data_IF_487575851779
#
_entry.id   IF_487575851779
#
_cell.length_a   1.000
_cell.length_b   1.000
_cell.length_c   1.000
_cell.angle_alpha   90.00
_cell.angle_beta   90.00
_cell.angle_gamma   90.00
#
_symmetry.space_group_name_H-M   'P 1'
#
loop_
_entity.id
_entity.type
_entity.pdbx_description
1 polymer ?
#
# COMPACT_ATOMS: atom_id res chain seq x y z
N UNK A 1 -48.26 -47.22 -6.67
CA UNK A 1 -47.56 -47.20 -5.30
C UNK A 1 -46.26 -47.32 -5.90
N UNK A 2 -45.55 -45.68 -5.18
CA UNK A 2 -44.03 -45.55 -5.13
C UNK A 2 -43.33 -46.14 -4.38
N UNK A 3 -42.12 -46.60 -4.72
CA UNK A 3 -40.91 -47.10 -4.00
C UNK A 3 -39.88 -46.39 -4.51
N UNK A 4 -39.12 -45.46 -4.38
CA UNK A 4 -38.17 -44.87 -3.53
C UNK A 4 -37.04 -45.20 -2.96
N UNK A 5 -36.33 -44.90 -3.65
CA UNK A 5 -34.50 -44.77 -3.50
C UNK A 5 -33.99 -44.01 -2.11
N UNK A 6 -33.12 -44.64 -1.62
CA UNK A 6 -32.04 -44.55 -0.23
C UNK A 6 -31.00 -44.76 -0.87
N UNK A 7 -30.25 -43.38 -1.04
CA UNK A 7 -28.71 -42.75 -1.11
C UNK A 7 -28.89 -42.17 0.37
N UNK A 8 -27.75 -42.76 0.99
CA UNK A 8 -27.42 -42.19 2.34
C UNK A 8 -25.66 -42.29 2.25
N UNK A 9 -25.18 -41.52 2.92
CA UNK A 9 -24.84 -40.25 2.91
C UNK A 9 -23.47 -38.95 2.68
N UNK A 10 -23.61 -38.13 2.05
CA UNK A 10 -22.44 -37.61 2.05
C UNK A 10 -22.01 -36.46 3.40
N UNK A 11 -21.11 -36.91 3.94
CA UNK A 11 -20.79 -36.54 4.96
C UNK A 11 -20.21 -35.06 4.53
N UNK A 12 -21.14 -34.18 5.25
CA UNK A 12 -20.90 -32.67 5.05
C UNK A 12 -19.70 -32.26 5.55
N UNK A 13 -18.79 -31.13 4.61
CA UNK A 13 -17.51 -30.61 5.29
C UNK A 13 -18.19 -29.45 6.10
N UNK A 14 -17.96 -28.91 7.09
CA UNK A 14 -18.30 -27.25 7.58
C UNK A 14 -18.41 -26.14 6.81
N UNK A 15 -19.42 -25.56 6.58
CA UNK A 15 -19.33 -24.53 6.02
C UNK A 15 -18.68 -23.49 7.49
N UNK A 16 -17.71 -22.48 6.95
CA UNK A 16 -17.25 -21.42 7.48
C UNK A 16 -17.61 -20.29 6.46
N UNK A 17 -18.93 -19.78 6.92
CA UNK A 17 -19.34 -18.50 6.24
C UNK A 17 -18.92 -17.76 7.57
N UNK A 18 -18.44 -15.96 7.39
CA UNK A 18 -18.68 -15.11 8.20
C UNK A 18 -18.15 -13.85 7.53
N UNK A 19 -18.60 -13.14 6.01
CA UNK A 19 -18.93 -11.70 5.74
C UNK A 19 -17.77 -10.96 5.27
N UNK A 20 -17.80 -11.63 3.35
CA UNK A 20 -17.13 -10.57 2.70
C UNK A 20 -16.87 -11.41 1.24
N UNK A 21 -18.10 -10.71 0.62
CA UNK A 21 -18.40 -11.17 -0.66
C UNK A 21 -17.33 -11.36 -1.99
N UNK A 22 -15.70 -11.58 -1.81
CA UNK A 22 -14.41 -11.93 -2.62
C UNK A 22 -13.58 -12.65 -2.29
N UNK A 23 -13.21 -13.81 -1.68
CA UNK A 23 -12.91 -15.17 -1.12
C UNK A 23 -12.61 -15.89 -2.71
N UNK A 24 -11.37 -16.06 -3.26
CA UNK A 24 -11.20 -17.41 -4.29
C UNK A 24 -10.58 -18.03 -3.58
N UNK A 25 -10.53 -19.81 -3.81
CA UNK A 25 -10.17 -20.47 -2.89
C UNK A 25 -9.32 -21.33 -4.15
N UNK A 26 -8.20 -22.07 -3.96
CA UNK A 26 -7.43 -22.89 -5.02
C UNK A 26 -7.16 -24.11 -4.08
N UNK A 27 -7.09 -25.35 -4.11
CA UNK A 27 -6.43 -26.65 -3.49
C UNK A 27 -5.54 -26.68 -3.75
N UNK A 28 -4.24 -26.59 -3.10
CA UNK A 28 -2.78 -26.83 -3.27
C UNK A 28 -2.52 -28.34 -3.19
N UNK A 29 -3.07 -28.87 -1.82
CA UNK A 29 -2.84 -30.59 -1.30
C UNK A 29 -4.53 -30.84 -0.81
N UNK A 30 -4.10 -32.08 -0.19
CA UNK A 30 -5.39 -32.49 0.67
C UNK A 30 -5.70 -31.81 2.22
N UNK A 31 -4.45 -31.07 2.49
CA UNK A 31 -4.60 -30.83 4.00
C UNK A 31 -4.62 -29.27 3.49
N UNK A 32 -3.53 -28.13 2.21
CA UNK A 32 -3.36 -26.87 2.23
C UNK A 32 -4.58 -26.49 1.22
N UNK A 33 -5.18 -24.97 1.30
CA UNK A 33 -5.49 -24.15 0.73
C UNK A 33 -4.97 -23.09 0.19
N UNK A 34 -4.83 -22.29 -0.59
CA UNK A 34 -4.20 -21.07 -0.93
C UNK A 34 -6.16 -20.55 -1.05
N UNK A 35 -6.12 -19.38 -0.33
CA UNK A 35 -7.04 -18.20 -0.18
C UNK A 35 -6.70 -16.70 -0.70
N UNK A 36 -7.40 -16.37 -2.02
CA UNK A 36 -7.05 -14.70 -2.68
C UNK A 36 -7.81 -14.33 -1.66
N UNK A 37 -7.85 -13.29 -0.73
CA UNK A 37 -8.84 -12.38 0.17
C UNK A 37 -8.39 -11.01 -0.70
N UNK A 38 -9.28 -10.21 -0.66
CA UNK A 38 -9.16 -8.26 -0.68
C UNK A 38 -9.39 -7.96 0.62
N UNK A 39 -8.61 -7.30 1.35
CA UNK A 39 -8.75 -6.27 2.72
C UNK A 39 -7.03 -6.12 3.48
N UNK A 40 -8.03 -5.87 4.35
CA UNK A 40 -6.53 -4.72 5.75
C UNK A 40 -6.12 -6.51 6.01
N UNK A 41 -4.75 -6.39 5.85
CA UNK A 41 -3.84 -7.16 6.73
C UNK A 41 -3.89 -7.47 8.10
N UNK A 42 -4.22 -6.36 8.75
CA UNK A 42 -4.06 -5.91 10.22
C UNK A 42 -4.81 -6.85 10.84
N UNK A 43 -6.34 -6.93 10.17
CA UNK A 43 -7.52 -7.36 10.96
C UNK A 43 -7.52 -8.87 10.31
N UNK A 44 -7.06 -9.30 9.74
CA UNK A 44 -6.62 -10.76 8.71
C UNK A 44 -6.31 -11.86 10.82
N UNK A 45 -6.94 -12.65 10.61
CA UNK A 45 -6.79 -14.17 11.42
C UNK A 45 -7.96 -15.05 11.07
N UNK A 46 -7.30 -16.54 11.72
CA UNK A 46 -8.37 -17.42 11.18
C UNK A 46 -8.57 -18.06 12.93
N UNK A 47 -7.62 -18.22 13.72
CA UNK A 47 -8.23 -19.16 15.47
C UNK A 47 -7.90 -18.05 16.48
N UNK A 48 -6.75 -16.95 15.73
CA UNK A 48 -6.10 -16.40 16.60
C UNK A 48 -5.11 -16.43 17.37
N UNK A 49 -4.72 -17.95 17.63
CA UNK A 49 -3.78 -18.57 18.06
C UNK A 49 -2.61 -19.25 17.18
N UNK A 50 -2.54 -19.83 16.67
CA UNK A 50 -2.10 -20.04 15.35
C UNK A 50 -1.74 -19.54 13.84
N UNK A 51 -1.76 -18.36 13.75
CA UNK A 51 -2.17 -17.38 12.73
C UNK A 51 -0.83 -16.52 12.83
N UNK A 52 -0.25 -16.45 11.80
CA UNK A 52 0.86 -15.01 11.47
C UNK A 52 0.41 -14.25 10.01
N UNK A 53 0.48 -12.93 10.06
CA UNK A 53 0.59 -12.19 9.63
C UNK A 53 2.11 -11.50 8.93
N UNK A 54 1.84 -11.58 7.44
CA UNK A 54 3.79 -11.00 6.88
C UNK A 54 3.63 -9.39 6.85
N UNK A 55 5.02 -9.34 7.55
CA UNK A 55 5.01 -7.88 7.21
C UNK A 55 6.18 -7.92 6.33
N UNK A 56 6.23 -6.61 5.28
CA UNK A 56 7.09 -6.30 4.14
C UNK A 56 7.74 -5.41 4.90
N UNK A 57 8.59 -5.49 5.65
CA UNK A 57 9.82 -4.97 6.00
C UNK A 57 11.27 -4.38 5.22
N UNK A 58 11.99 -3.45 6.22
CA UNK A 58 12.66 -3.01 5.64
C UNK A 58 14.52 -3.83 6.56
N UNK A 59 15.46 -3.39 5.91
CA UNK A 59 16.43 -3.87 6.59
C UNK A 59 16.67 -3.98 7.94
N UNK A 60 16.32 -2.82 8.50
CA UNK A 60 16.30 -2.41 10.14
C UNK A 60 15.27 -2.73 10.70
N UNK A 61 13.93 -3.64 10.44
CA UNK A 61 12.79 -3.54 10.87
C UNK A 61 12.16 -2.69 11.71
N UNK A 62 12.70 -1.54 12.08
CA UNK A 62 12.50 -0.73 12.98
C UNK A 62 10.98 0.40 12.52
N UNK A 63 10.01 -0.28 11.69
CA UNK A 63 8.78 0.37 11.07
C UNK A 63 9.56 1.17 9.84
N UNK A 64 8.58 1.33 9.11
CA UNK A 64 8.29 2.17 7.48
C UNK A 64 7.22 2.93 6.95
N UNK A 65 7.05 2.04 5.76
CA UNK A 65 5.83 3.05 4.69
C UNK A 65 5.18 1.75 4.78
N UNK A 66 3.81 2.51 4.20
CA UNK A 66 2.56 1.67 3.39
C UNK A 66 2.43 0.38 4.39
N UNK A 67 2.64 -0.97 4.41
CA UNK A 67 1.94 -2.38 4.76
C UNK A 67 2.44 -2.26 6.43
N UNK A 68 3.34 -1.97 5.81
CA UNK A 68 4.43 -1.97 7.52
C UNK A 68 4.25 -1.04 8.68
N UNK A 69 4.04 0.09 7.95
CA UNK A 69 3.35 1.33 8.82
C UNK A 69 1.94 0.68 9.67
N UNK A 70 0.99 0.35 8.54
CA UNK A 70 -0.29 0.21 9.04
C UNK A 70 0.03 -1.23 10.18
N UNK A 71 0.76 -2.27 10.16
CA UNK A 71 1.14 -3.16 10.93
C UNK A 71 1.33 -2.67 12.33
N UNK A 72 2.57 -2.18 12.00
CA UNK A 72 2.70 -1.30 13.22
C UNK A 72 1.89 -0.50 14.03
N UNK A 73 1.41 0.40 13.42
CA UNK A 73 0.14 1.07 14.43
C UNK A 73 -1.21 0.62 14.66
N UNK A 74 -1.33 -0.59 14.14
CA UNK A 74 -2.28 -1.90 14.38
C UNK A 74 -1.51 -2.39 15.66
N UNK A 75 -0.42 -3.27 15.66
CA UNK A 75 -0.16 -3.48 17.03
C UNK A 75 0.27 -3.04 17.73
N UNK A 76 0.47 -1.59 17.94
CA UNK A 76 0.94 -1.13 18.96
C UNK A 76 2.43 -0.77 18.93
N UNK A 77 2.59 0.16 20.06
CA UNK A 77 4.65 0.52 20.11
C UNK A 77 5.17 -0.85 20.68
N UNK A 78 4.42 -2.12 21.21
CA UNK A 78 5.11 -3.11 21.57
C UNK A 78 5.52 -3.93 20.59
N UNK A 79 5.16 -3.80 19.38
CA UNK A 79 5.62 -4.45 17.92
C UNK A 79 6.98 -3.43 17.99
N UNK A 80 7.32 -2.90 17.72
CA UNK A 80 9.05 -2.00 17.21
C UNK A 80 9.28 -2.31 18.82
N UNK A 81 9.52 -2.10 20.04
CA UNK A 81 10.01 -3.07 21.16
C UNK A 81 10.35 -4.35 21.23
N UNK A 82 9.89 -5.04 20.40
CA UNK A 82 10.17 -6.24 19.86
C UNK A 82 10.84 -6.30 19.01
N UNK A 83 10.88 -5.73 18.06
CA UNK A 83 11.95 -5.53 16.56
C UNK A 83 13.18 -5.19 17.17
N UNK A 84 12.98 -4.14 18.36
CA UNK A 84 14.57 -3.33 18.53
C UNK A 84 15.58 -5.01 19.24
N UNK A 85 14.77 -5.53 19.72
CA UNK A 85 15.25 -7.04 20.71
C UNK A 85 15.67 -8.41 19.59
N UNK A 86 15.21 -8.20 18.16
CA UNK A 86 16.08 -9.21 17.33
C UNK A 86 17.27 -8.80 17.28
N UNK A 87 18.47 -9.34 17.23
CA UNK A 87 19.67 -9.47 17.59
C UNK A 87 19.99 -8.34 15.68
N UNK A 88 21.18 -7.38 15.95
CA UNK A 88 21.71 -7.40 14.44
C UNK A 88 22.62 -8.46 14.35
N UNK A 89 21.99 -8.54 12.83
CA UNK A 89 23.51 -9.43 11.85
C UNK A 89 24.98 -9.27 11.45
N UNK A 90 24.32 -7.68 11.22
CA UNK A 90 25.12 -6.65 10.85
C UNK A 90 25.39 -4.87 11.38
N UNK A 91 26.08 -4.49 11.29
CA UNK A 91 25.75 -3.20 11.76
C UNK A 91 24.30 -2.47 11.26
N UNK A 92 23.43 -2.50 11.68
CA UNK A 92 22.39 -1.31 11.51
C UNK A 92 20.70 -2.48 10.94
N UNK A 93 21.36 -3.51 10.60
CA UNK A 93 20.48 -4.60 9.88
C UNK A 93 20.26 -5.95 10.93
N UNK A 94 18.90 -6.02 10.66
CA UNK A 94 18.53 -7.09 11.68
C UNK A 94 17.89 -8.54 10.62
N UNK A 95 17.47 -7.86 9.84
CA UNK A 95 17.06 -8.90 8.53
C UNK A 95 17.19 -8.53 7.31
N UNK A 96 18.51 -9.46 6.58
CA UNK A 96 18.57 -8.83 5.34
C UNK A 96 17.41 -9.18 4.64
N UNK A 97 17.69 -8.28 3.08
CA UNK A 97 17.02 -8.98 1.91
C UNK A 97 17.03 -10.45 1.71
N UNK A 98 15.86 -11.11 2.00
CA UNK A 98 15.49 -11.92 1.19
C UNK A 98 15.28 -13.29 2.83
N UNK A 99 15.32 -12.43 4.17
CA UNK A 99 15.44 -13.37 5.02
C UNK A 99 13.85 -12.70 5.52
N UNK A 100 13.53 -13.82 6.97
CA UNK A 100 12.42 -13.39 7.36
C UNK A 100 12.97 -13.31 9.05
N UNK A 101 12.15 -12.64 10.11
CA UNK A 101 12.37 -13.29 11.44
C UNK A 101 10.49 -12.89 11.93
N UNK A 102 10.68 -13.35 13.69
CA UNK A 102 9.41 -13.16 14.19
C UNK A 102 8.97 -12.25 15.40
N UNK A 103 8.17 -12.13 15.56
CA UNK A 103 7.82 -11.84 16.61
C UNK A 103 5.93 -11.59 17.46
N UNK A 104 5.83 -11.74 18.61
CA UNK A 104 4.34 -11.57 18.81
C UNK A 104 3.71 -10.68 17.72
N UNK A 105 2.36 -11.18 18.17
CA UNK A 105 1.31 -9.96 17.28
C UNK A 105 1.15 -8.87 17.94
N UNK A 106 0.65 -8.75 19.21
CA UNK A 106 0.33 -7.77 20.24
C UNK A 106 -1.01 -7.65 20.46
N UNK A 107 -1.48 -6.12 19.90
CA UNK A 107 -3.00 -5.92 19.62
C UNK A 107 -3.41 -6.83 18.32
N UNK A 108 -2.68 -6.96 17.62
CA UNK A 108 -3.34 -7.66 15.74
C UNK A 108 -4.14 -9.07 16.57
N UNK A 109 -5.22 -9.65 15.69
CA UNK A 109 -5.40 -10.44 15.77
C UNK A 109 -4.99 -11.63 15.56
N UNK A 110 -3.80 -11.66 14.78
CA UNK A 110 -2.99 -12.70 14.41
C UNK A 110 -2.31 -12.69 15.62
N UNK A 111 -1.87 -13.98 15.98
CA UNK A 111 -1.11 -14.18 17.17
C UNK A 111 0.90 -13.83 16.99
N UNK A 112 0.90 -13.46 15.85
CA UNK A 112 2.40 -13.40 15.46
C UNK A 112 2.56 -12.54 14.14
N UNK A 113 3.75 -11.86 13.87
CA UNK A 113 4.10 -10.97 12.78
C UNK A 113 5.58 -12.03 12.42
N UNK A 114 5.17 -12.13 11.14
CA UNK A 114 6.84 -12.58 10.52
C UNK A 114 7.19 -11.47 9.50
N UNK A 115 8.10 -10.87 10.23
CA UNK A 115 8.90 -9.54 9.13
C UNK A 115 9.73 -10.04 8.26
N UNK A 116 9.30 -9.96 6.75
CA UNK A 116 10.46 -10.56 5.39
C UNK A 116 10.77 -9.26 4.91
N UNK A 117 12.15 -8.85 4.48
CA UNK A 117 12.18 -8.01 3.28
C UNK A 117 12.57 -8.82 1.84
N UNK A 118 12.04 -7.65 1.15
CA UNK A 118 11.39 -8.09 -0.05
C UNK A 118 12.74 -7.41 -0.69
N UNK A 119 13.63 -7.52 -2.06
CA UNK A 119 14.29 -6.75 -2.64
C UNK A 119 13.81 -5.50 -3.58
N UNK A 120 14.57 -4.60 -3.16
CA UNK A 120 13.99 -3.16 -4.17
C UNK A 120 14.27 -3.49 -5.70
N UNK A 121 13.53 -3.68 -7.09
CA UNK A 121 13.49 -4.34 -7.59
C UNK A 121 14.39 -3.60 -8.75
N UNK A 122 14.49 -2.21 -9.12
CA UNK A 122 15.50 -1.55 -9.42
C UNK A 122 16.74 -1.95 -9.34
N UNK A 123 17.49 -2.48 -7.53
CA UNK A 123 18.80 -2.53 -7.47
C UNK A 123 19.26 -3.58 -7.24
N UNK A 124 18.25 -4.81 -7.01
CA UNK A 124 18.73 -6.08 -6.80
C UNK A 124 19.00 -6.60 -8.12
N UNK A 125 19.91 -7.11 -8.39
CA UNK A 125 20.24 -7.89 -9.65
C UNK A 125 19.83 -9.44 -9.78
N UNK A 126 19.12 -10.00 -8.60
CA UNK A 126 18.59 -11.19 -8.59
C UNK A 126 17.77 -11.07 -8.14
N UNK A 127 16.61 -10.41 -8.44
CA UNK A 127 15.29 -9.59 -7.41
C UNK A 127 13.86 -10.65 -7.35
N UNK A 128 14.21 -11.43 -8.17
CA UNK A 128 13.62 -12.66 -8.45
C UNK A 128 13.73 -14.12 -7.57
N UNK A 129 14.68 -14.06 -7.58
CA UNK A 129 15.46 -15.11 -6.43
C UNK A 129 15.08 -14.59 -4.82
N UNK A 130 15.53 -12.92 -4.68
CA UNK A 130 15.91 -12.47 -3.29
C UNK A 130 13.95 -12.40 -2.98
N UNK A 131 12.92 -12.18 -3.77
CA UNK A 131 11.70 -12.55 -3.71
C UNK A 131 11.42 -13.48 -3.27
N UNK A 132 11.60 -14.78 -4.08
CA UNK A 132 11.20 -15.93 -3.69
C UNK A 132 12.32 -16.38 -2.45
N UNK A 133 13.18 -15.92 -2.05
CA UNK A 133 13.91 -16.12 -0.96
C UNK A 133 12.92 -15.73 0.40
N UNK A 134 12.61 -14.39 0.27
CA UNK A 134 11.68 -13.62 1.24
C UNK A 134 10.25 -14.54 1.50
N UNK A 135 9.67 -15.22 0.52
CA UNK A 135 8.77 -16.53 0.56
C UNK A 135 8.97 -17.41 1.35
N UNK A 136 10.11 -17.85 0.83
CA UNK A 136 10.70 -19.47 1.08
C UNK A 136 11.11 -19.33 2.90
N UNK A 137 11.52 -18.33 3.21
CA UNK A 137 12.19 -18.13 4.72
C UNK A 137 10.83 -17.41 5.01
N UNK A 138 9.97 -16.87 5.47
CA UNK A 138 8.49 -16.66 6.08
C UNK A 138 7.43 -18.16 6.10
N UNK A 139 7.87 -18.87 4.83
CA UNK A 139 7.43 -20.29 5.41
C UNK A 139 8.06 -21.02 6.26
N UNK A 140 9.13 -20.97 6.25
CA UNK A 140 10.13 -21.57 7.02
C UNK A 140 9.71 -21.26 8.58
N UNK A 141 10.23 -20.01 8.75
CA UNK A 141 9.73 -18.80 9.99
C UNK A 141 8.59 -19.85 10.27
N UNK A 142 7.40 -19.99 10.01
CA UNK A 142 5.90 -19.94 10.06
C UNK A 142 6.26 -21.38 10.58
N UNK A 143 6.48 -22.70 10.16
CA UNK A 143 6.89 -24.08 9.86
C UNK A 143 7.29 -24.09 11.50
N UNK A 144 8.70 -23.75 11.93
CA UNK A 144 9.66 -23.53 13.27
C UNK A 144 8.71 -22.94 14.24
N UNK A 145 7.76 -22.25 14.06
CA UNK A 145 7.24 -21.35 15.26
C UNK A 145 5.77 -22.26 15.22
N UNK A 146 5.28 -23.37 15.03
CA UNK A 146 4.12 -23.82 14.55
C UNK A 146 2.62 -23.26 14.46
N UNK A 147 2.98 -22.36 13.57
CA UNK A 147 2.01 -21.30 12.63
C UNK A 147 1.40 -22.23 11.36
N UNK A 148 -0.16 -22.38 11.48
CA UNK A 148 -1.01 -23.29 10.65
C UNK A 148 -1.39 -22.44 9.83
N UNK A 149 -1.16 -20.94 9.76
CA UNK A 149 -2.29 -19.96 8.90
C UNK A 149 -1.11 -18.71 8.95
N UNK A 150 -1.37 -18.31 7.59
CA UNK A 150 0.03 -17.15 7.38
C UNK A 150 -1.02 -16.69 6.22
N UNK A 151 -0.65 -15.19 6.45
CA UNK A 151 -1.50 -14.20 5.35
C UNK A 151 0.27 -13.62 5.03
N UNK A 152 -0.32 -13.37 3.75
CA UNK A 152 0.99 -12.50 2.63
C UNK A 152 0.46 -10.91 2.08
N UNK A 153 0.95 -10.15 1.94
CA UNK A 153 1.09 -8.85 1.27
C UNK A 153 1.63 -9.53 -0.25
N UNK A 154 1.52 -8.25 -1.13
CA UNK A 154 2.23 -8.38 -2.14
C UNK A 154 3.76 -7.80 -1.83
N UNK A 155 4.01 -8.41 -1.46
CA UNK A 155 6.01 -8.41 -0.95
C UNK A 155 6.93 -7.51 -2.16
N UNK A 156 7.08 -6.48 -1.93
CA UNK A 156 8.06 -5.31 -3.15
C UNK A 156 6.72 -4.54 -3.80
N UNK A 157 5.59 -5.10 -3.87
CA UNK A 157 5.12 -4.58 -4.95
C UNK A 157 4.64 -2.66 -4.54
N UNK A 158 4.73 -2.44 -3.32
CA UNK A 158 4.22 -0.72 -2.73
C UNK A 158 6.12 0.08 -3.61
N UNK A 159 6.12 0.36 -2.15
CA UNK A 159 8.01 1.15 -2.26
C UNK A 159 8.96 0.38 -3.03
N UNK A 160 9.21 -0.57 -2.92
CA UNK A 160 10.20 -1.24 -3.64
C UNK A 160 10.19 -1.63 -5.05
N UNK A 161 8.66 -1.55 -5.70
CA UNK A 161 8.36 -1.18 -7.20
C UNK A 161 8.49 -2.61 -7.59
N UNK A 162 8.72 -3.73 -7.31
CA UNK A 162 8.50 -5.36 -7.82
C UNK A 162 7.01 -4.83 -8.80
N UNK A 163 7.10 -5.53 -10.27
CA UNK A 163 6.14 -5.66 -11.27
C UNK A 163 5.20 -6.51 -10.50
N UNK A 164 3.99 -6.11 -10.17
CA UNK A 164 2.73 -7.15 -9.62
C UNK A 164 2.28 -8.79 -10.53
N UNK A 165 2.67 -8.13 -11.98
CA UNK A 165 2.60 -9.71 -12.77
C UNK A 165 3.77 -10.66 -12.09
N UNK A 166 4.66 -9.96 -12.27
CA UNK A 166 6.03 -10.59 -12.07
C UNK A 166 6.19 -11.32 -10.75
N UNK A 167 5.64 -10.27 -9.43
CA UNK A 167 5.87 -10.99 -8.38
C UNK A 167 5.06 -11.50 -7.84
N UNK A 168 3.66 -11.95 -8.49
CA UNK A 168 2.19 -12.87 -8.08
C UNK A 168 2.83 -13.90 -8.86
N UNK A 169 3.69 -14.09 -9.84
CA UNK A 169 4.16 -15.59 -10.65
C UNK A 169 5.20 -15.81 -9.47
N UNK A 170 5.96 -15.33 -8.88
CA UNK A 170 7.13 -15.94 -7.75
C UNK A 170 6.31 -15.97 -6.90
N UNK A 171 5.74 -15.39 -6.22
CA UNK A 171 4.78 -15.80 -4.92
C UNK A 171 4.14 -16.86 -4.89
N UNK A 172 3.32 -17.23 -6.42
CA UNK A 172 2.35 -18.33 -6.60
C UNK A 172 3.46 -19.48 -6.62
N UNK A 173 4.50 -19.29 -7.29
CA UNK A 173 5.03 -20.66 -7.26
C UNK A 173 5.48 -20.91 -6.31
N UNK A 174 6.20 -19.91 -5.23
CA UNK A 174 7.15 -20.49 -4.10
C UNK A 174 5.83 -20.88 -2.99
N UNK A 175 4.81 -19.98 -3.02
CA UNK A 175 3.51 -21.09 -2.46
C UNK A 175 3.38 -22.05 -2.66
N UNK A 176 3.29 -22.98 -3.99
CA UNK A 176 3.00 -24.42 -4.55
C UNK A 176 4.11 -25.19 -3.56
N UNK A 177 5.48 -24.40 -3.96
CA UNK A 177 6.54 -25.41 -3.66
C UNK A 177 7.16 -25.59 -2.19
N UNK A 178 6.31 -24.57 -1.09
CA UNK A 178 7.16 -24.77 0.20
C UNK A 178 5.80 -24.28 1.11
N UNK A 179 4.42 -24.61 0.54
CA UNK A 179 3.28 -24.12 1.52
C UNK A 179 2.55 -25.58 1.96
N UNK A 180 3.30 -26.85 1.92
CA UNK A 180 3.35 -28.16 2.09
C UNK A 180 3.33 -27.94 3.53
N UNK A 181 2.29 -28.59 4.22
CA UNK A 181 1.80 -28.45 6.15
C UNK A 181 1.52 -27.27 6.45
N UNK A 182 1.13 -26.46 6.01
CA UNK A 182 0.04 -25.14 6.31
C UNK A 182 -1.10 -25.40 5.70
N UNK A 183 -2.51 -24.74 6.39
CA UNK A 183 -3.60 -25.02 6.90
C UNK A 183 -4.51 -23.83 5.53
N UNK A 184 -3.47 -22.97 5.76
CA UNK A 184 -4.20 -22.06 4.47
C UNK A 184 -3.23 -20.62 4.48
N UNK A 185 -3.19 -20.53 2.96
CA UNK A 185 -1.90 -19.29 2.77
C UNK A 185 -3.02 -18.26 1.82
N UNK A 186 -2.87 -17.27 2.60
CA UNK A 186 -3.83 -16.04 2.46
C UNK A 186 -2.34 -15.29 1.45
N UNK A 187 -2.41 -14.87 0.30
CA UNK A 187 -2.20 -13.95 -0.25
C UNK A 187 -2.93 -12.53 -0.42
N UNK A 188 -3.57 -11.52 0.46
CA UNK A 188 -4.09 -10.58 0.51
C UNK A 188 -3.81 -9.79 -0.25
N UNK A 189 -4.59 -9.60 -1.15
CA UNK A 189 -4.05 -8.29 -2.03
C UNK A 189 -4.34 -6.84 -1.25
N UNK A 190 -3.83 -6.64 -0.39
CA UNK A 190 -3.52 -5.05 0.17
C UNK A 190 -4.16 -4.34 -0.69
N UNK A 191 -5.76 -4.15 -1.22
CA UNK A 191 -5.71 -3.06 -1.49
C UNK A 191 -5.94 -2.07 0.18
N UNK A 192 -4.36 -1.55 0.08
CA UNK A 192 -4.89 -0.05 1.11
C UNK A 192 -5.61 0.63 -0.40
N UNK A 193 -6.79 0.79 -0.29
CA UNK A 193 -7.32 1.45 -0.81
C UNK A 193 -7.05 3.05 -1.43
N UNK A 194 -7.13 3.27 -2.47
CA UNK A 194 -6.20 4.61 -3.29
C UNK A 194 -5.17 5.01 -2.56
N UNK A 195 -4.13 4.92 -2.54
CA UNK A 195 -3.43 5.83 -1.87
C UNK A 195 -1.55 4.79 -1.48
N UNK A 196 -1.17 4.46 -2.26
CA UNK A 196 -0.06 3.50 -1.89
C UNK A 196 0.27 3.32 -3.63
N UNK A 197 0.18 4.46 -4.21
CA UNK A 197 1.30 4.61 -5.66
C UNK A 197 2.28 4.50 -5.73
N UNK A 198 2.99 3.37 -6.17
CA UNK A 198 4.13 3.55 -7.15
C UNK A 198 4.53 4.35 -7.74
N UNK A 199 4.92 5.95 -7.74
CA UNK A 199 5.13 6.48 -8.70
C UNK A 199 5.76 7.52 -8.01
N UNK A 200 7.08 8.03 -8.43
CA UNK A 200 7.75 9.45 -8.34
C UNK A 200 7.08 10.49 -8.87
N UNK A 201 6.15 10.54 -9.75
CA UNK A 201 5.41 11.09 -9.92
C UNK A 201 4.38 11.57 -9.76
N UNK A 202 3.56 12.85 -9.31
CA UNK A 202 2.67 13.12 -7.98
C UNK A 202 1.74 14.24 -8.94
N UNK A 203 0.51 13.71 -9.24
CA UNK A 203 -0.29 14.71 -10.13
C UNK A 203 -1.35 15.58 -9.00
N UNK A 204 -1.32 16.50 -10.07
CA UNK A 204 -2.82 17.47 -9.84
C UNK A 204 -3.01 17.71 -10.71
N UNK A 205 -4.88 18.11 -10.18
CA UNK A 205 -6.24 18.14 -11.34
C UNK A 205 -6.63 19.31 -11.38
N UNK A 206 -7.22 19.34 -12.34
CA UNK A 206 -8.17 20.69 -12.76
C UNK A 206 -9.39 20.50 -12.85
N UNK A 207 -10.17 20.72 -11.60
CA UNK A 207 -11.62 20.36 -11.56
C UNK A 207 -12.60 21.16 -12.41
N UNK A 208 -13.66 20.29 -13.06
CA UNK A 208 -14.55 21.22 -13.37
C UNK A 208 -15.96 21.42 -12.39
N UNK A 209 -16.22 22.63 -12.11
CA UNK A 209 -17.28 23.05 -11.16
C UNK A 209 -18.34 22.22 -11.09
N UNK A 210 -18.63 21.67 -12.25
CA UNK A 210 -20.28 20.52 -12.27
C UNK A 210 -20.22 19.24 -11.40
N UNK A 211 -18.99 18.97 -10.57
CA UNK A 211 -19.33 17.50 -10.39
C UNK A 211 -18.74 17.36 -9.07
N UNK A 212 -19.82 16.60 -8.58
CA UNK A 212 -19.88 15.99 -6.51
C UNK A 212 -19.47 14.98 -6.16
N UNK A 213 -18.19 14.26 -6.79
CA UNK A 213 -17.75 12.62 -6.57
C UNK A 213 -16.54 12.88 -7.12
N UNK A 214 -15.12 12.91 -5.76
CA UNK A 214 -14.14 13.55 -6.01
C UNK A 214 -13.03 11.83 -6.06
N UNK A 215 -13.64 10.54 -5.59
CA UNK A 215 -12.68 8.97 -4.70
C UNK A 215 -12.22 8.99 -5.85
N UNK A 216 -12.66 9.13 -7.54
CA UNK A 216 -12.14 7.56 -8.34
C UNK A 216 -11.41 8.47 -9.53
N UNK A 217 -10.31 9.65 -9.10
CA UNK A 217 -9.59 10.14 -10.05
C UNK A 217 -7.99 9.51 -9.91
N UNK A 218 -7.55 8.94 -8.78
CA UNK A 218 -6.38 8.00 -9.03
C UNK A 218 -6.00 7.17 -9.73
N UNK A 219 -6.89 6.21 -9.63
CA UNK A 219 -6.70 5.30 -10.24
C UNK A 219 -6.57 5.34 -11.38
N UNK A 220 -7.36 6.13 -12.56
CA UNK A 220 -7.18 6.54 -14.25
C UNK A 220 -6.29 7.02 -14.77
N UNK A 221 -5.44 8.00 -13.48
CA UNK A 221 -4.47 8.58 -14.24
C UNK A 221 -3.15 7.36 -14.29
N UNK A 222 -3.03 6.49 -13.68
CA UNK A 222 -2.05 5.40 -13.68
C UNK A 222 -1.89 4.58 -14.66
N UNK A 223 -3.19 4.38 -15.42
CA UNK A 223 -3.30 3.79 -16.91
C UNK A 223 -2.77 5.03 -17.86
N UNK A 224 -3.02 6.27 -18.09
CA UNK A 224 -3.24 6.98 -18.73
C UNK A 224 -1.26 8.11 -18.84
N UNK A 225 -0.69 8.07 -18.04
CA UNK A 225 0.33 8.47 -17.56
C UNK A 225 1.63 8.27 -18.38
N UNK A 226 1.65 8.10 -19.74
CA UNK A 226 3.48 7.88 -20.11
C UNK A 226 3.75 9.26 -19.52
N UNK A 227 5.50 8.08 -19.91
CA UNK A 227 6.65 8.82 -18.73
C UNK A 227 6.81 10.19 -19.69
N UNK A 228 6.32 11.34 -19.28
CA UNK A 228 7.27 12.34 -19.42
C UNK A 228 6.83 13.95 -18.58
N UNK A 229 7.16 14.83 -18.54
CA UNK A 229 7.75 15.93 -17.66
C UNK A 229 6.64 17.06 -18.33
N UNK A 230 5.89 17.24 -18.17
CA UNK A 230 4.63 17.86 -19.59
C UNK A 230 3.07 17.96 -18.80
N UNK A 231 2.72 18.94 -19.13
CA UNK A 231 1.00 19.40 -19.34
C UNK A 231 0.86 18.23 -20.36
N UNK A 232 0.02 17.13 -20.10
CA UNK A 232 -0.88 16.59 -20.63
C UNK A 232 -2.75 17.22 -20.93
N UNK A 233 -2.59 18.25 -21.45
CA UNK A 233 -3.87 18.70 -21.89
C UNK A 233 -4.56 17.93 -23.30
N UNK A 234 -5.89 17.34 -22.99
CA UNK A 234 -6.60 17.14 -23.86
C UNK A 234 -6.29 15.71 -24.92
N UNK A 235 -5.33 15.31 -24.76
CA UNK A 235 -4.91 13.60 -25.13
C UNK A 235 -4.06 12.39 -24.45
N UNK A 236 -5.00 12.81 -22.85
CA UNK A 236 -5.38 11.11 -22.19
C UNK A 236 -5.56 10.18 -23.27
N UNK A 237 -5.15 9.40 -23.57
CA UNK A 237 -5.87 8.37 -24.56
C UNK A 237 -6.86 7.17 -23.44
N UNK A 238 -8.18 7.15 -24.38
CA UNK A 238 -9.16 6.48 -23.79
C UNK A 238 -9.01 5.20 -23.33
N UNK A 239 -8.50 5.51 -22.05
CA UNK A 239 -7.84 4.50 -20.51
C UNK A 239 -9.51 3.73 -20.82
N UNK A 240 -10.20 3.15 -21.17
CA UNK A 240 -11.34 2.33 -20.72
C UNK A 240 -11.53 1.41 -19.61
N UNK A 241 -10.92 1.97 -18.82
CA UNK A 241 -11.61 1.87 -17.08
C UNK A 241 -13.46 1.72 -17.19
N UNK A 242 -13.93 0.83 -17.72
CA UNK A 242 -15.37 0.33 -17.81
C UNK A 242 -16.12 2.00 -17.90
N UNK A 243 -15.81 2.72 -18.44
CA UNK A 243 -16.88 4.18 -18.68
C UNK A 243 -16.27 4.96 -17.74
N UNK A 244 -15.28 5.04 -17.25
CA UNK A 244 -15.02 5.85 -15.96
C UNK A 244 -13.84 7.52 -17.32
N UNK A 245 -14.62 8.19 -17.17
CA UNK A 245 -13.88 9.71 -17.10
C UNK A 245 -13.23 10.79 -16.60
N UNK A 246 -12.30 10.86 -16.19
CA UNK A 246 -11.56 12.16 -15.31
C UNK A 246 -12.09 13.01 -15.61
N UNK A 247 -13.13 13.62 -13.80
CA UNK A 247 -13.86 14.97 -14.03
C UNK A 247 -12.93 16.31 -14.14
N UNK A 248 -11.51 15.74 -14.99
CA UNK A 248 -10.46 17.10 -14.73
C UNK A 248 -10.14 17.67 -16.34
N UNK A 249 -10.42 18.63 -16.59
CA UNK A 249 -9.99 19.17 -17.73
C UNK A 249 -8.13 19.12 -18.10
N UNK A 250 -7.62 19.09 -17.14
CA UNK A 250 -6.31 18.59 -17.18
C UNK A 250 -5.06 17.89 -15.68
N UNK A 251 -4.29 17.58 -16.57
CA UNK A 251 -3.03 16.77 -15.16
C UNK A 251 -2.35 17.28 -15.06
N UNK A 252 -1.57 17.43 -14.30
CA UNK A 252 -0.44 18.44 -14.24
C UNK A 252 0.31 17.36 -13.22
N UNK A 253 1.67 17.04 -13.98
CA UNK A 253 2.76 16.12 -12.96
C UNK A 253 3.73 16.97 -12.21
N UNK A 254 4.23 16.44 -11.03
CA UNK A 254 5.18 17.21 -10.17
C UNK A 254 5.80 16.09 -9.56
N UNK A 255 7.23 16.31 -9.05
CA UNK A 255 7.96 15.78 -8.63
C UNK A 255 8.09 16.07 -7.25
N UNK A 256 7.69 15.54 -6.40
CA UNK A 256 7.80 15.73 -4.69
C UNK A 256 9.63 14.75 -4.34
N UNK A 257 10.00 15.91 -3.28
CA UNK A 257 11.24 15.32 -2.86
C UNK A 257 11.11 13.78 -2.10
N UNK A 258 12.12 12.95 -2.14
CA UNK A 258 12.17 12.24 -1.20
C UNK A 258 12.96 12.53 0.21
N UNK A 259 12.08 12.74 1.41
CA UNK A 259 12.16 13.35 2.49
C UNK A 259 13.51 12.68 3.03
N UNK A 260 14.63 12.03 3.07
CA UNK A 260 15.58 11.08 3.69
C UNK A 260 16.77 11.59 2.70
N UNK A 261 16.72 11.92 1.37
CA UNK A 261 17.79 12.23 0.66
C UNK A 261 17.89 13.57 0.32
N UNK A 262 16.98 14.40 0.45
CA UNK A 262 16.87 15.48 -0.11
C UNK A 262 17.43 15.92 0.49
N UNK A 263 18.25 17.56 0.09
CA UNK A 263 19.69 18.45 0.66
C UNK A 263 18.32 18.96 1.57
N UNK A 264 17.20 19.58 0.69
CA UNK A 264 16.36 20.54 1.37
C UNK A 264 15.16 20.67 0.89
N UNK A 265 14.84 18.95 1.67
CA UNK A 265 13.15 18.64 1.11
C UNK A 265 12.52 19.61 1.48
N UNK A 266 12.26 20.79 2.14
CA UNK A 266 11.04 21.72 2.85
C UNK A 266 11.22 22.64 1.12
N UNK A 267 12.29 23.39 0.94
CA UNK A 267 12.96 23.98 -0.63
C UNK A 267 11.76 23.24 -1.70
N UNK A 268 12.02 22.00 -1.63
CA UNK A 268 12.26 20.90 -2.81
C UNK A 268 10.00 20.81 -3.12
N UNK A 269 9.89 20.52 -1.69
CA UNK A 269 8.24 19.94 -1.72
C UNK A 269 7.76 21.77 -2.16
N UNK A 270 7.87 22.84 -1.47
CA UNK A 270 7.78 24.25 -1.56
C UNK A 270 7.85 24.22 -3.47
N UNK A 271 8.71 23.64 -3.84
CA UNK A 271 8.70 24.53 -5.60
C UNK A 271 7.54 23.17 -6.07
N UNK A 272 7.74 21.81 -5.64
CA UNK A 272 6.38 20.92 -6.21
C UNK A 272 5.16 21.44 -6.80
N UNK A 273 4.64 22.04 -5.26
CA UNK A 273 3.74 22.57 -5.10
C UNK A 273 3.29 23.91 -6.07
N UNK A 274 4.44 24.71 -5.76
CA UNK A 274 4.29 26.27 -6.52
C UNK A 274 4.52 26.30 -8.07
N UNK A 275 5.60 25.07 -8.46
CA UNK A 275 5.61 25.01 -10.00
C UNK A 275 4.33 24.35 -10.34
N UNK A 276 3.50 23.86 -10.27
CA UNK A 276 2.17 23.13 -10.41
C UNK A 276 1.27 24.30 -10.25
N UNK A 277 1.40 25.51 -9.06
CA UNK A 277 0.66 26.48 -9.37
C UNK A 277 0.49 27.40 -10.61
N UNK A 278 2.33 27.60 -10.37
CA UNK A 278 2.54 28.63 -11.89
C UNK A 278 2.00 27.81 -12.80
N UNK A 279 1.94 26.64 -13.02
CA UNK A 279 1.81 25.97 -14.28
C UNK A 279 -0.10 26.23 -14.82
N UNK A 280 -0.75 26.20 -13.77
CA UNK A 280 -2.11 26.14 -13.36
C UNK A 280 -2.43 27.65 -14.19
N UNK A 281 -2.00 28.50 -13.40
CA UNK A 281 -2.13 29.98 -13.34
C UNK A 281 -2.12 30.56 -15.27
N UNK A 282 -1.03 29.82 -15.52
CA UNK A 282 -0.55 30.19 -17.40
C UNK A 282 -1.62 29.71 -18.01
N UNK A 283 -1.73 28.82 -17.43
CA UNK A 283 -2.95 27.92 -18.27
C UNK A 283 -4.48 28.30 -18.29
N UNK A 284 -4.79 29.48 -17.84
CA UNK A 284 -6.34 29.82 -16.66
C UNK A 284 -6.88 28.91 -15.74
N UNK A 285 -6.59 28.05 -15.83
CA UNK A 285 -7.40 27.17 -14.94
C UNK A 285 -7.33 27.65 -12.73
N UNK A 286 -9.17 27.94 -12.76
CA UNK A 286 -9.15 28.40 -11.58
C UNK A 286 -9.61 27.56 -10.30
N UNK A 287 -9.65 26.08 -11.03
CA UNK A 287 -9.99 25.05 -9.76
C UNK A 287 -8.87 24.26 -9.65
N UNK A 288 -8.14 23.97 -8.53
CA UNK A 288 -7.04 22.92 -8.41
C UNK A 288 -7.00 21.63 -7.23
N UNK A 289 -6.47 20.75 -8.03
CA UNK A 289 -6.67 20.17 -6.88
C UNK A 289 -5.36 19.11 -6.22
N UNK A 290 -4.81 18.96 -5.04
CA UNK A 290 -3.32 18.46 -4.82
C UNK A 290 -3.68 17.21 -3.91
N UNK A 291 -2.91 16.24 -3.80
CA UNK A 291 -2.92 14.79 -3.10
C UNK A 291 -1.49 15.46 -2.33
N UNK A 292 -1.91 14.73 -0.90
CA UNK A 292 -0.54 15.45 -0.35
C UNK A 292 0.88 14.66 -0.88
N UNK A 293 1.38 15.67 -1.16
CA UNK A 293 2.31 15.58 -2.10
C UNK A 293 3.42 14.63 -0.94
N UNK A 294 4.38 13.76 -2.04
CA UNK A 294 5.76 12.87 -0.80
C UNK A 294 5.09 12.59 0.45
N UNK A 295 3.92 12.41 0.87
CA UNK A 295 3.64 12.09 2.20
C UNK A 295 3.26 10.40 2.14
N UNK A 296 3.38 9.65 0.95
CA UNK A 296 3.21 8.41 0.46
C UNK A 296 4.63 7.60 0.67
N UNK A 297 5.41 7.08 -0.36
CA UNK A 297 6.80 6.37 -0.21
C UNK A 297 7.84 7.14 -0.01
N UNK A 298 7.55 8.67 -0.71
CA UNK A 298 8.63 9.57 -0.17
C UNK A 298 8.76 10.06 1.19
N UNK A 299 7.72 9.49 2.02
CA UNK A 299 7.96 9.32 3.52
C UNK A 299 7.89 10.66 4.22
N UNK A 300 7.19 11.97 3.48
CA UNK A 300 7.53 13.06 3.98
C UNK A 300 6.85 13.36 5.09
N UNK A 301 7.19 13.77 6.65
CA UNK A 301 6.02 14.22 7.71
C UNK A 301 5.03 14.44 7.60
N UNK A 302 4.08 14.21 7.39
CA UNK A 302 2.46 14.54 7.06
C UNK A 302 1.94 16.30 7.93
N UNK A 303 2.45 16.31 9.18
CA UNK A 303 2.61 17.82 9.57
C UNK A 303 3.44 18.63 9.00
N UNK A 304 4.50 18.45 8.52
CA UNK A 304 5.69 19.25 7.97
C UNK A 304 5.34 19.37 6.40
N UNK A 305 4.38 18.39 5.79
CA UNK A 305 4.25 18.64 4.33
C UNK A 305 2.76 19.07 4.29
N UNK A 306 1.90 19.14 5.30
CA UNK A 306 0.56 20.29 5.50
C UNK A 306 1.50 21.99 5.34
N UNK A 307 1.92 21.86 6.57
CA UNK A 307 2.86 23.25 7.05
C UNK A 307 2.90 23.73 5.28
N UNK A 308 4.00 23.12 4.46
CA UNK A 308 4.79 24.03 3.47
C UNK A 308 3.73 23.98 2.35
N UNK A 309 2.58 22.49 1.86
CA UNK A 309 1.60 22.30 1.31
C UNK A 309 0.79 23.92 1.34
N UNK A 310 -0.30 24.15 2.60
CA UNK A 310 -0.83 24.99 3.17
C UNK A 310 -0.22 26.68 2.80
N UNK A 311 0.90 27.11 3.55
CA UNK A 311 1.82 28.32 2.96
C UNK A 311 1.93 28.53 2.03
N UNK A 312 2.17 27.85 1.10
CA UNK A 312 3.03 27.69 -0.26
C UNK A 312 1.27 27.88 -1.74
N UNK A 313 0.19 27.25 -1.11
CA UNK A 313 -1.44 27.70 -1.30
C UNK A 313 -1.71 29.10 -1.43
N UNK A 314 -1.60 29.60 0.26
CA UNK A 314 -1.30 31.01 0.66
C UNK A 314 -1.03 32.33 -0.45
N UNK A 315 0.16 31.54 -0.79
CA UNK A 315 0.70 32.54 -1.73
C UNK A 315 0.12 32.80 -3.22
N UNK A 316 -0.73 32.15 -3.31
CA UNK A 316 -1.47 31.89 -4.59
C UNK A 316 -3.12 32.34 -4.86
N UNK A 317 -3.46 32.56 -3.17
CA UNK A 317 -4.50 32.22 -2.88
C UNK A 317 -5.77 33.75 -3.61
N UNK A 318 -5.20 34.43 -4.31
CA UNK A 318 -5.58 35.57 -5.45
C UNK A 318 -6.09 34.72 -6.87
N UNK A 319 -5.00 33.73 -7.41
CA UNK A 319 -5.21 33.14 -8.31
C UNK A 319 -5.85 32.29 -8.73
N UNK A 320 -6.19 31.28 -8.14
CA UNK A 320 -7.81 30.38 -8.23
C UNK A 320 -9.22 30.46 -6.90
N UNK A 321 -10.00 30.16 -7.62
CA UNK A 321 -10.50 30.38 -7.31
C UNK A 321 -11.41 29.19 -5.94
N UNK A 322 -10.83 28.06 -5.92
CA UNK A 322 -10.80 27.20 -5.09
C UNK A 322 -9.48 26.19 -5.43
N UNK A 323 -9.03 26.14 -4.09
CA UNK A 323 -7.83 24.40 -4.03
C UNK A 323 -8.06 23.84 -2.99
N UNK A 324 -8.25 22.88 -3.75
CA UNK A 324 -8.40 21.28 -3.34
C UNK A 324 -7.85 20.68 -2.50
N UNK A 325 -7.65 19.70 -1.18
CA UNK A 325 -6.54 18.76 -1.14
C UNK A 325 -7.29 17.81 -0.80
N UNK A 326 -7.29 16.51 -1.94
CA UNK A 326 -7.69 15.18 -1.80
C UNK A 326 -6.97 14.21 -1.50
N UNK A 327 -7.55 14.12 0.17
CA UNK A 327 -7.42 13.31 1.39
C UNK A 327 -7.88 11.91 1.31
N UNK A 328 -7.45 10.68 1.36
CA UNK A 328 -8.22 9.65 1.28
C UNK A 328 -7.64 8.84 2.74
N UNK A 329 -6.52 9.60 3.66
CA UNK A 329 -6.38 8.86 5.07
C UNK A 329 -7.07 9.83 5.65
N UNK A 330 -7.38 8.79 6.89
CA UNK A 330 -7.88 10.00 8.06
C UNK A 330 -7.02 10.67 8.69
N UNK A 331 -6.02 10.50 9.14
CA UNK A 331 -4.56 11.08 10.02
C UNK A 331 -3.96 11.76 8.58
N UNK A 332 -4.12 11.94 7.49
CA UNK A 332 -3.41 12.84 6.62
C UNK A 332 -4.36 14.03 6.99
N UNK A 333 -5.90 13.60 7.03
CA UNK A 333 -7.10 14.54 6.56
C UNK A 333 -6.64 15.29 7.68
N UNK A 334 -6.86 14.66 8.88
CA UNK A 334 -6.78 15.30 10.63
C UNK A 334 -5.33 16.16 10.41
N UNK A 335 -4.55 16.09 10.12
CA UNK A 335 -3.25 16.91 10.25
C UNK A 335 -3.35 17.94 9.39
N UNK A 336 -4.09 17.56 7.79
CA UNK A 336 -4.17 18.77 6.82
C UNK A 336 -4.92 20.11 7.58
N UNK A 337 -6.05 19.69 8.22
CA UNK A 337 -7.55 20.16 9.00
C UNK A 337 -6.77 21.47 10.10
N UNK A 338 -5.99 20.43 11.18
CA UNK A 338 -5.40 20.93 11.93
C UNK A 338 -4.34 22.44 11.56
N UNK A 339 -3.44 21.88 10.65
CA UNK A 339 -2.56 22.80 10.06
C UNK A 339 -3.51 23.92 9.36
N UNK A 340 -4.24 23.65 9.12
CA UNK A 340 -5.32 25.00 8.04
C UNK A 340 -5.62 25.51 8.75
N UNK A 341 -6.43 25.03 9.94
CA UNK A 341 -7.09 25.88 11.24
C UNK A 341 -5.75 26.82 11.97
N UNK A 342 -4.41 26.35 11.92
CA UNK A 342 -3.43 26.79 12.73
C UNK A 342 -2.89 28.12 11.28
N UNK A 343 -3.03 28.07 10.43
CA UNK A 343 -2.34 29.06 9.51
C UNK A 343 -3.37 29.93 8.54
N UNK A 344 -4.45 30.00 8.83
CA UNK A 344 -5.32 30.30 7.78
C UNK A 344 -6.55 31.20 8.82
N UNK A 345 -6.98 30.30 9.89
CA UNK A 345 -8.20 31.20 10.90
C UNK A 345 -7.49 32.07 12.34
N UNK A 346 -6.08 32.62 12.05
CA UNK A 346 -5.85 33.26 13.34
C UNK A 346 -4.72 34.91 12.22
#
# INVERSE_FOLDING_TARGET
>A
MAQMESSAGVSTAPSFDNGGDNTTVFPLSSSTVLKINKGDISKWFVDGSSDAIVNPANEKMLGGGGADRAIHRAAGPELLDACYKVPEVQPGVRCPTGEARITPGFKLPASHVIHTVGPIYETDRNAASSLKNAYRNSFTVAKDNNIKYIAFPAISCGVYGYPYEEAASVAISTVKEFADDLKEVNPTNIFMLPGGISVDTVYCFCLDPAFDKIVYILLAIHKAAGTQLGIACNDIPEVNLEGFKLPASCVIHTVGPVYYFERNPVASLRNAYRNSLMVAKANNIEYIAFPAISCGNNLYPLKKAATVAISTVKEFANDFKEVHFVLFLDDVYKDWLDKTRELLLH
#
